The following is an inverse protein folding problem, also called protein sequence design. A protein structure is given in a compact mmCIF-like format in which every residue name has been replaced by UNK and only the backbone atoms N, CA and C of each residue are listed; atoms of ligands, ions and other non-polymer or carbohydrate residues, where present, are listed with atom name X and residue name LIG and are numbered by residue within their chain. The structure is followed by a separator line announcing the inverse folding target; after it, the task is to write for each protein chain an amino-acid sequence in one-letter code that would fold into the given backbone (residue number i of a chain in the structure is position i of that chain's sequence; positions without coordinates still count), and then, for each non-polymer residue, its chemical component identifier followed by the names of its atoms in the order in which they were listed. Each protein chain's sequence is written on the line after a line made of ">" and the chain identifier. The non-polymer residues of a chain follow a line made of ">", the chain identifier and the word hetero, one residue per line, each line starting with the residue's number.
data_IF_785109256769
#
_entry.id   IF_785109256769
#
_cell.length_a   1.000
_cell.length_b   1.000
_cell.length_c   1.000
_cell.angle_alpha   90.00
_cell.angle_beta   90.00
_cell.angle_gamma   90.00
#
_symmetry.space_group_name_H-M   'P 1'
#
loop_
_entity.id
_entity.type
_entity.pdbx_description
1 polymer ?
#
# COMPACT_ATOMS: atom_id res chain seq x y z
N UNK A 1 -19.60 9.49 91.23
CA UNK A 1 -18.01 9.69 91.58
C UNK A 1 -16.92 9.39 90.26
N UNK A 2 -16.59 9.77 89.57
CA UNK A 2 -15.22 9.86 88.74
C UNK A 2 -15.39 8.80 87.86
N UNK A 3 -16.02 8.99 86.15
CA UNK A 3 -14.43 9.06 85.29
C UNK A 3 -14.10 8.50 84.38
N UNK A 4 -14.71 8.88 82.93
CA UNK A 4 -13.64 7.94 81.68
C UNK A 4 -13.50 6.69 81.81
N UNK A 5 -13.28 6.16 80.29
CA UNK A 5 -12.97 7.30 78.43
C UNK A 5 -13.18 6.01 77.76
N UNK A 6 -13.10 6.59 76.60
CA UNK A 6 -13.06 5.72 75.28
C UNK A 6 -14.06 4.56 74.87
N UNK A 7 -14.06 4.85 73.89
CA UNK A 7 -14.42 5.93 72.66
C UNK A 7 -15.29 5.69 71.47
N UNK A 8 -15.87 7.05 70.40
CA UNK A 8 -16.55 6.43 69.19
C UNK A 8 -15.83 6.27 67.99
N UNK A 9 -16.52 5.48 67.57
CA UNK A 9 -16.38 5.51 65.85
C UNK A 9 -17.20 5.07 65.03
N UNK A 10 -17.96 6.40 64.64
CA UNK A 10 -18.61 7.21 63.69
C UNK A 10 -17.44 7.02 62.63
N UNK A 11 -18.44 6.08 61.68
CA UNK A 11 -17.92 5.93 59.83
C UNK A 11 -18.42 6.53 59.16
N UNK A 12 -18.05 7.72 58.38
CA UNK A 12 -17.80 8.39 57.42
C UNK A 12 -17.53 8.31 56.30
N UNK A 13 -18.29 7.79 55.04
CA UNK A 13 -18.15 7.46 53.91
C UNK A 13 -17.12 8.55 53.40
N UNK A 14 -15.89 7.96 52.81
CA UNK A 14 -15.17 9.41 51.88
C UNK A 14 -14.89 8.65 50.80
N UNK A 15 -15.39 8.89 49.34
CA UNK A 15 -15.43 8.59 48.26
C UNK A 15 -13.91 9.38 47.99
N UNK A 16 -12.63 8.48 47.16
CA UNK A 16 -11.53 8.89 46.64
C UNK A 16 -11.25 8.07 45.32
N UNK A 17 -11.84 8.31 44.24
CA UNK A 17 -11.62 7.70 42.81
C UNK A 17 -9.69 7.18 42.24
N UNK A 18 -10.23 6.00 41.87
CA UNK A 18 -9.20 5.66 41.23
C UNK A 18 -9.37 5.82 39.95
N UNK A 19 -10.55 6.89 38.85
CA UNK A 19 -10.96 6.87 37.56
C UNK A 19 -9.89 8.54 37.23
N UNK A 20 -9.51 9.06 38.02
CA UNK A 20 -8.38 9.76 37.29
C UNK A 20 -7.11 9.27 37.07
N UNK A 21 -6.52 8.63 37.68
CA UNK A 21 -5.35 7.72 36.93
C UNK A 21 -5.35 7.00 35.72
N UNK A 22 -6.31 6.52 35.60
CA UNK A 22 -6.49 5.55 34.38
C UNK A 22 -7.00 6.28 32.88
N UNK A 23 -8.08 7.13 33.36
CA UNK A 23 -7.59 8.36 31.80
C UNK A 23 -6.36 9.13 31.80
N UNK A 24 -5.77 9.17 32.39
CA UNK A 24 -4.15 10.13 31.82
C UNK A 24 -3.29 9.13 30.84
N UNK A 25 -3.63 7.65 31.63
CA UNK A 25 -2.90 6.71 30.57
C UNK A 25 -4.00 7.13 28.97
N UNK A 26 -5.25 7.15 29.08
CA UNK A 26 -5.47 7.49 27.53
C UNK A 26 -4.72 8.40 26.92
N UNK A 27 -3.60 9.41 27.44
CA UNK A 27 -3.53 10.63 26.64
C UNK A 27 -2.25 9.94 25.81
N UNK A 28 -2.21 10.20 24.89
CA UNK A 28 -1.56 10.13 23.46
C UNK A 28 -1.24 8.95 22.86
N UNK A 29 -2.42 8.75 21.95
CA UNK A 29 -1.93 7.39 21.03
C UNK A 29 -1.33 8.46 20.01
N UNK A 30 -0.46 8.10 20.05
CA UNK A 30 1.12 8.73 19.02
C UNK A 30 0.32 7.92 17.78
N UNK A 31 -0.12 8.60 17.05
CA UNK A 31 -0.22 7.95 15.51
C UNK A 31 0.84 7.52 14.91
N UNK A 32 0.64 6.61 14.27
CA UNK A 32 1.73 5.81 13.92
C UNK A 32 2.09 6.97 12.42
N UNK A 33 3.30 6.54 12.44
CA UNK A 33 3.76 6.93 11.13
C UNK A 33 3.63 6.39 9.82
N UNK A 34 3.36 7.23 8.55
CA UNK A 34 2.74 6.45 7.48
C UNK A 34 3.57 7.46 6.22
N UNK A 35 3.08 6.65 5.48
CA UNK A 35 3.49 6.86 3.80
C UNK A 35 2.61 6.78 3.12
N UNK A 36 2.57 7.57 1.52
CA UNK A 36 1.48 7.13 0.68
C UNK A 36 2.60 6.15 -0.61
N UNK A 37 1.92 5.03 -0.96
CA UNK A 37 2.30 4.31 -1.62
C UNK A 37 1.33 4.40 -3.27
N UNK A 38 2.05 4.00 -3.92
CA UNK A 38 1.26 4.04 -5.54
C UNK A 38 1.70 2.75 -5.96
N UNK A 39 0.46 1.84 -6.24
CA UNK A 39 0.35 0.32 -6.82
C UNK A 39 0.15 0.41 -8.05
N UNK A 40 0.61 -0.36 -9.20
CA UNK A 40 0.20 -0.09 -10.96
C UNK A 40 0.42 -1.31 -11.19
N UNK A 41 1.04 -2.37 -10.22
CA UNK A 41 1.29 -3.77 -10.57
C UNK A 41 0.41 -4.97 -9.60
N UNK A 42 0.71 -5.81 -9.11
CA UNK A 42 0.40 -7.16 -8.65
C UNK A 42 -0.47 -5.95 -7.40
N UNK A 43 0.54 -5.27 -6.61
CA UNK A 43 0.29 -5.08 -5.61
C UNK A 43 -0.98 -3.85 -5.50
N UNK A 44 -1.14 -3.53 -7.10
CA UNK A 44 -3.19 -3.17 -6.22
C UNK A 44 -3.90 -4.11 -6.03
N UNK A 45 -3.89 -5.55 -6.21
CA UNK A 45 -4.77 -6.58 -5.42
C UNK A 45 -4.53 -6.40 -3.69
N UNK A 46 -5.16 -5.87 -2.80
CA UNK A 46 -5.04 -5.41 -1.91
C UNK A 46 -4.37 -7.25 -1.08
N UNK A 47 -5.30 -8.29 -1.59
CA UNK A 47 -5.24 -9.25 -1.04
C UNK A 47 -3.81 -10.38 -1.11
N UNK A 48 -3.21 -9.75 -2.43
CA UNK A 48 -1.64 -10.24 -2.66
C UNK A 48 -0.67 -9.49 -2.02
N UNK A 49 -0.83 -8.10 -1.71
CA UNK A 49 -0.32 -7.16 -1.08
C UNK A 49 -0.36 -7.50 0.50
N UNK A 50 -1.85 -7.63 1.38
CA UNK A 50 -1.48 -8.46 2.48
C UNK A 50 -1.10 -9.77 2.54
N UNK A 51 -0.58 -10.76 1.81
CA UNK A 51 -0.30 -12.05 2.03
C UNK A 51 1.73 -11.60 1.55
N UNK A 52 2.48 -10.63 1.41
CA UNK A 52 3.09 -9.74 1.20
C UNK A 52 3.79 -9.18 2.34
N UNK A 53 3.10 -8.64 2.94
CA UNK A 53 2.73 -7.36 4.23
C UNK A 53 2.45 -8.09 5.29
N UNK A 54 1.87 -9.37 5.52
CA UNK A 54 1.01 -10.65 6.80
C UNK A 54 0.04 -9.07 7.47
N UNK A 55 -0.34 -8.46 7.11
CA UNK A 55 -1.31 -7.54 7.70
C UNK A 55 -2.41 -7.15 6.51
N UNK A 56 -3.74 -6.59 7.33
CA UNK A 56 -4.88 -6.30 6.18
C UNK A 56 -4.64 -5.21 5.94
N UNK A 57 -4.37 -5.29 4.30
CA UNK A 57 -3.83 -3.80 3.43
C UNK A 57 -5.28 -3.68 2.68
N UNK A 58 -5.89 -3.93 2.92
CA UNK A 58 -7.64 -3.10 2.50
C UNK A 58 -7.65 -2.03 3.37
N UNK A 59 -7.78 -1.87 4.55
CA UNK A 59 -8.08 -0.84 5.25
C UNK A 59 -6.83 0.63 5.05
N UNK A 60 -6.22 0.50 4.07
CA UNK A 60 -4.86 1.65 3.97
C UNK A 60 -5.37 1.61 2.30
N UNK A 61 -5.90 1.14 1.42
CA UNK A 61 -6.60 1.67 0.46
C UNK A 61 -7.22 3.34 0.30
N UNK A 62 -6.66 4.03 -0.58
CA UNK A 62 -7.68 5.23 -0.47
C UNK A 62 -8.16 5.02 -1.65
N UNK A 63 -7.93 4.62 -2.90
CA UNK A 63 -8.33 4.21 -4.48
C UNK A 63 -7.92 4.34 -5.46
N UNK A 64 -8.47 3.84 -6.08
CA UNK A 64 -8.00 4.32 -7.80
C UNK A 64 -6.90 5.84 -7.89
N UNK A 65 -6.25 5.98 -8.40
CA UNK A 65 -5.55 7.33 -8.66
C UNK A 65 -4.51 7.12 -9.80
N UNK A 66 -3.96 8.84 -10.30
CA UNK A 66 -3.18 8.44 -11.82
C UNK A 66 -2.05 9.10 -11.41
N UNK A 67 -1.16 8.71 -12.10
CA UNK A 67 0.47 9.49 -12.44
C UNK A 67 0.53 9.67 -14.07
N UNK A 68 0.62 11.13 -14.02
CA UNK A 68 0.53 11.75 -15.05
C UNK A 68 2.65 11.57 -15.25
N UNK A 69 2.46 11.57 -16.48
CA UNK A 69 4.02 11.47 -17.15
C UNK A 69 4.70 10.14 -17.23
N UNK A 70 3.66 9.11 -17.29
CA UNK A 70 4.11 7.84 -17.56
C UNK A 70 3.64 6.55 -18.15
N UNK A 71 3.78 5.74 -18.80
CA UNK A 71 3.41 4.54 -19.28
C UNK A 71 3.81 3.38 -18.62
N UNK A 72 3.00 2.43 -18.76
CA UNK A 72 3.45 1.06 -18.35
C UNK A 72 4.15 0.93 -19.03
N UNK A 73 4.89 -0.78 -18.92
CA UNK A 73 5.53 -1.80 -19.78
C UNK A 73 5.81 -2.58 -19.05
N UNK A 74 6.44 -4.09 -19.79
CA UNK A 74 6.97 -5.10 -18.88
C UNK A 74 8.38 -5.61 -19.44
N UNK A 75 9.13 -4.20 -19.05
CA UNK A 75 10.76 -4.15 -18.78
C UNK A 75 10.94 -5.40 -18.04
N UNK A 76 10.74 -6.35 -17.16
CA UNK A 76 11.79 -6.81 -16.31
C UNK A 76 10.86 -8.26 -16.18
N UNK A 77 12.13 -9.29 -16.14
CA UNK A 77 11.87 -10.29 -15.89
C UNK A 77 12.22 -11.05 -14.43
N UNK A 78 11.02 -11.53 -14.22
CA UNK A 78 11.07 -12.01 -12.65
C UNK A 78 11.00 -13.61 -12.60
N UNK A 79 12.60 -13.75 -11.84
CA UNK A 79 12.78 -15.05 -11.67
C UNK A 79 11.63 -16.28 -10.82
N UNK A 80 10.95 -15.17 -9.59
CA UNK A 80 10.50 -15.60 -8.87
C UNK A 80 9.07 -16.04 -9.57
N UNK A 81 8.53 -15.13 -10.51
CA UNK A 81 7.18 -14.93 -10.98
C UNK A 81 7.10 -16.44 -12.32
N UNK A 82 8.14 -16.06 -13.00
CA UNK A 82 9.21 -16.87 -13.92
C UNK A 82 7.98 -16.02 -15.32
N UNK A 83 7.86 -14.72 -15.25
CA UNK A 83 7.23 -14.05 -16.82
C UNK A 83 7.67 -12.55 -16.56
N UNK A 84 7.21 -11.91 -17.63
CA UNK A 84 7.26 -10.89 -17.24
C UNK A 84 6.12 -10.18 -15.99
N UNK A 85 6.62 -8.96 -15.96
CA UNK A 85 6.14 -7.87 -15.02
C UNK A 85 6.23 -6.51 -15.00
N UNK A 86 5.02 -6.20 -14.48
CA UNK A 86 5.11 -4.80 -14.88
C UNK A 86 6.60 -3.68 -14.53
N UNK A 87 6.35 -2.88 -14.64
CA UNK A 87 7.23 -1.20 -15.07
C UNK A 87 6.50 -0.27 -15.57
N UNK A 88 7.54 1.01 -14.98
CA UNK A 88 7.29 2.13 -15.34
C UNK A 88 7.59 2.43 -16.19
N UNK A 89 7.60 3.57 -17.40
CA UNK A 89 8.60 4.30 -17.69
C UNK A 89 8.35 5.52 -18.59
N UNK A 90 9.07 6.31 -18.59
CA UNK A 90 8.38 7.80 -18.34
C UNK A 90 7.67 7.88 -19.72
N UNK A 91 6.88 9.05 -19.82
CA UNK A 91 5.85 9.55 -21.31
C UNK A 91 4.89 10.27 -20.85
N UNK A 92 5.76 11.79 -21.36
CA UNK A 92 5.34 13.15 -21.14
C UNK A 92 3.66 13.21 -21.51
N UNK A 93 3.30 12.21 -22.28
CA UNK A 93 1.78 12.23 -23.20
C UNK A 93 0.98 10.98 -22.63
N UNK A 94 1.29 10.33 -21.64
CA UNK A 94 0.97 9.24 -21.21
C UNK A 94 0.72 9.30 -19.75
N UNK A 95 -0.74 8.40 -18.96
CA UNK A 95 -0.92 8.44 -17.70
C UNK A 95 -1.31 6.80 -17.27
N UNK A 96 -0.67 6.80 -15.61
CA UNK A 96 -0.54 5.21 -15.18
C UNK A 96 -1.76 5.38 -14.05
N UNK A 97 -2.94 4.77 -14.35
CA UNK A 97 -3.94 4.42 -13.48
C UNK A 97 -4.25 3.44 -12.13
N UNK A 98 -3.52 3.11 -11.13
CA UNK A 98 -3.43 2.25 -10.04
C UNK A 98 -3.81 2.47 -8.90
N UNK A 99 -3.26 2.07 -7.72
CA UNK A 99 -4.04 2.29 -6.51
C UNK A 99 -2.92 2.89 -5.67
N UNK A 100 -3.70 3.89 -4.93
CA UNK A 100 -3.03 4.87 -3.84
C UNK A 100 -3.31 3.91 -2.71
N UNK A 101 -2.33 3.70 -2.10
CA UNK A 101 -2.19 3.34 -0.57
C UNK A 101 -2.15 4.49 0.84
N UNK A 102 -2.29 4.72 1.93
CA UNK A 102 -1.47 4.71 2.65
C UNK A 102 -1.42 4.16 4.15
N UNK A 103 -0.09 3.45 3.94
CA UNK A 103 0.63 2.50 4.53
C UNK A 103 1.33 3.00 5.88
N UNK A 104 1.55 2.11 6.39
CA UNK A 104 2.35 2.02 8.22
C UNK A 104 3.33 2.52 7.93
N UNK A 105 4.40 3.00 8.25
CA UNK A 105 5.68 3.26 7.89
C UNK A 105 6.67 1.79 7.80
N UNK A 106 6.15 0.99 9.15
CA UNK A 106 6.74 0.04 9.23
C UNK A 106 6.68 -1.53 8.54
N UNK A 107 6.17 -1.12 7.35
CA UNK A 107 5.63 -2.31 6.42
C UNK A 107 6.64 -1.75 5.37
N UNK A 108 7.37 -0.38 5.40
CA UNK A 108 8.24 -0.22 4.52
C UNK A 108 9.50 -0.83 3.77
N UNK A 109 10.05 -1.57 4.82
CA UNK A 109 11.42 -2.78 4.62
C UNK A 109 10.77 -4.04 4.13
N UNK A 110 9.15 -4.29 4.22
CA UNK A 110 8.14 -5.35 3.85
C UNK A 110 8.31 -5.12 2.39
N UNK A 111 7.43 -3.86 2.24
CA UNK A 111 7.72 -3.98 1.05
C UNK A 111 8.84 -3.74 -0.21
N UNK A 112 9.76 -2.71 0.57
CA UNK A 112 11.18 -3.28 -0.01
C UNK A 112 11.37 -4.70 -0.56
N UNK A 113 11.27 -5.69 0.19
CA UNK A 113 11.79 -6.84 0.34
C UNK A 113 10.77 -7.58 -1.16
N UNK A 114 9.27 -7.04 -1.20
CA UNK A 114 8.64 -7.55 -1.97
C UNK A 114 8.76 -7.21 -3.36
N UNK A 115 9.18 -5.81 -3.73
CA UNK A 115 9.68 -5.34 -4.97
C UNK A 115 11.32 -5.61 -5.14
N UNK A 116 11.58 -6.43 -4.28
CA UNK A 116 13.21 -7.00 -4.62
C UNK A 116 14.09 -5.60 -4.46
N UNK A 117 14.38 -4.93 -3.96
CA UNK A 117 15.26 -3.68 -3.77
C UNK A 117 16.31 -3.84 -3.20
N UNK A 118 16.37 -4.71 -2.20
CA UNK A 118 17.41 -4.94 -2.13
C UNK A 118 18.62 -5.98 -2.94
N UNK A 119 18.01 -6.71 -4.15
CA UNK A 119 18.42 -7.18 -5.00
C UNK A 119 18.62 -6.39 -7.00
N UNK A 120 18.43 -5.04 -6.29
CA UNK A 120 18.47 -3.88 -7.82
C UNK A 120 17.32 -4.73 -8.84
N UNK A 121 16.13 -5.78 -7.90
CA UNK A 121 14.73 -5.55 -8.81
C UNK A 121 14.24 -4.08 -9.54
N UNK A 122 14.02 -3.18 -8.46
CA UNK A 122 12.94 -2.23 -8.65
C UNK A 122 13.91 -1.48 -7.51
N UNK A 123 13.79 -0.05 -8.14
CA UNK A 123 14.32 1.33 -7.33
C UNK A 123 12.91 2.18 -6.36
N UNK A 124 13.60 3.06 -5.48
CA UNK A 124 12.03 4.08 -5.12
C UNK A 124 11.94 4.93 -6.39
N UNK A 125 10.78 5.71 -6.21
CA UNK A 125 10.79 6.71 -7.23
C UNK A 125 9.96 7.28 -6.65
N UNK A 126 10.00 8.78 -6.76
CA UNK A 126 8.77 9.49 -6.11
C UNK A 126 8.10 10.43 -6.97
N UNK A 127 6.99 10.13 -6.59
CA UNK A 127 5.79 10.96 -7.64
C UNK A 127 4.94 11.89 -6.91
N UNK A 128 3.94 12.54 -7.47
CA UNK A 128 2.99 13.30 -7.73
C UNK A 128 2.06 12.44 -7.75
N UNK A 129 0.71 12.24 -7.54
CA UNK A 129 -0.17 11.48 -7.89
C UNK A 129 -1.87 12.19 -7.58
N UNK A 130 -2.41 12.28 -8.24
CA UNK A 130 -3.85 12.94 -8.88
C UNK A 130 -4.33 11.55 -8.05
N UNK A 131 -5.97 12.01 -7.34
CA UNK A 131 -6.91 11.26 -7.40
C UNK A 131 -8.36 12.31 -6.61
N UNK A 132 -9.30 12.36 -7.01
CA UNK A 132 -10.11 12.43 -6.58
C UNK A 132 -10.61 14.28 -6.64
N UNK A 133 -9.52 14.80 -7.57
CA UNK A 133 -9.54 16.48 -7.82
C UNK A 133 -8.25 16.68 -6.80
N UNK A 134 -7.49 15.88 -5.82
CA UNK A 134 -6.49 16.32 -5.14
C UNK A 134 -4.97 15.40 -5.55
N UNK A 135 -4.01 16.63 -5.22
CA UNK A 135 -2.61 15.84 -5.69
C UNK A 135 -2.12 15.94 -4.13
N UNK A 136 -1.01 13.97 -4.23
CA UNK A 136 -0.82 13.71 -2.94
C UNK A 136 0.70 13.96 -3.64
N UNK A 137 0.93 14.71 -2.98
CA UNK A 137 2.91 14.77 -2.88
C UNK A 137 3.49 14.01 -2.72
N UNK A 138 4.95 13.57 -3.29
CA UNK A 138 6.24 13.15 -2.64
C UNK A 138 5.34 11.06 -2.41
N UNK A 139 4.68 11.09 -3.21
CA UNK A 139 3.91 9.74 -3.28
C UNK A 139 5.38 8.81 -3.32
N UNK A 140 5.26 7.57 -2.88
CA UNK A 140 6.39 6.39 -2.68
C UNK A 140 5.70 5.36 -4.14
N UNK A 141 6.30 5.05 -5.49
CA UNK A 141 6.33 4.03 -6.34
C UNK A 141 7.56 2.97 -6.33
N UNK A 142 7.44 2.24 -7.30
CA UNK A 142 8.53 1.56 -7.54
C UNK A 142 9.11 1.75 -9.11
N UNK A 143 10.14 1.59 -9.54
CA UNK A 143 10.53 1.20 -11.32
C UNK A 143 11.70 0.33 -11.44
N UNK A 144 11.50 -0.17 -12.67
CA UNK A 144 12.55 -1.63 -12.77
C UNK A 144 13.64 -0.68 -12.78
N UNK A 145 15.04 -1.38 -11.82
CA UNK A 145 16.52 -0.36 -12.21
C UNK A 145 17.07 -0.84 -14.13
N UNK A 146 17.14 -2.22 -14.05
CA UNK A 146 18.04 -2.74 -14.85
C UNK A 146 16.63 -2.99 -16.16
N UNK A 147 16.34 -2.39 -17.10
CA UNK A 147 15.38 -2.69 -17.96
C UNK A 147 15.73 -3.50 -19.01
N UNK A 148 14.89 -4.33 -19.36
CA UNK A 148 15.15 -5.03 -20.83
C UNK A 148 15.07 -3.91 -22.33
N UNK A 149 15.51 -4.57 -23.14
CA UNK A 149 15.18 -4.16 -24.35
C UNK A 149 14.12 -4.15 -24.93
N UNK A 150 13.45 -4.92 -24.64
CA UNK A 150 12.08 -5.58 -25.19
C UNK A 150 10.94 -6.12 -23.75
N UNK A 151 9.68 -5.90 -24.13
CA UNK A 151 8.56 -6.16 -23.07
C UNK A 151 9.11 -7.69 -23.54
N UNK A 152 8.69 -8.06 -22.11
CA UNK A 152 8.54 -9.81 -21.84
C UNK A 152 6.91 -10.24 -21.00
N UNK A 153 5.88 -11.16 -22.01
CA UNK A 153 4.97 -11.52 -21.71
C UNK A 153 4.95 -11.77 -20.28
N UNK A 154 3.66 -11.47 -19.51
CA UNK A 154 3.44 -11.97 -18.69
C UNK A 154 2.57 -13.39 -18.19
N UNK A 155 2.79 -14.04 -17.60
CA UNK A 155 2.04 -15.46 -17.73
C UNK A 155 0.80 -15.49 -16.95
N UNK A 156 -0.06 -16.24 -17.29
CA UNK A 156 -1.60 -16.51 -16.98
C UNK A 156 -2.44 -15.92 -15.52
N UNK A 157 -0.96 -16.41 -14.43
CA UNK A 157 -1.34 -16.22 -12.72
C UNK A 157 -1.27 -14.62 -12.71
N UNK A 158 -0.12 -14.29 -13.46
CA UNK A 158 0.74 -12.48 -13.33
C UNK A 158 -0.89 -11.90 -13.74
N UNK A 159 -1.16 -11.59 -15.54
CA UNK A 159 -1.73 -11.58 -15.36
C UNK A 159 -3.36 -11.06 -15.00
N UNK A 160 -3.93 -12.36 -14.39
CA UNK A 160 -5.33 -12.40 -13.89
C UNK A 160 -5.06 -11.93 -12.41
N UNK A 161 -3.89 -11.67 -12.23
CA UNK A 161 -3.61 -10.85 -10.58
C UNK A 161 -3.66 -9.44 -10.42
N UNK A 162 -2.92 -8.85 -11.76
CA UNK A 162 -3.00 -7.80 -12.28
C UNK A 162 -4.44 -7.06 -12.36
N UNK A 163 -5.57 -8.15 -12.87
CA UNK A 163 -6.38 -7.45 -13.77
C UNK A 163 -7.27 -7.75 -12.80
N UNK A 164 -7.24 -8.88 -12.00
CA UNK A 164 -8.24 -8.82 -10.44
C UNK A 164 -7.43 -7.21 -9.32
N UNK A 165 -7.07 -7.06 -9.37
CA UNK A 165 -6.00 -6.09 -8.77
C UNK A 165 -7.53 -4.76 -9.35
N UNK A 166 -7.02 -3.85 -10.47
CA UNK A 166 -7.30 -3.20 -11.22
C UNK A 166 -8.99 -3.10 -10.85
N UNK A 167 -9.28 -4.28 -11.26
CA UNK A 167 -10.97 -4.35 -11.32
C UNK A 167 -11.27 -4.10 -9.79
N UNK A 168 -11.18 -4.92 -8.98
CA UNK A 168 -11.53 -4.59 -7.61
C UNK A 168 -11.26 -3.18 -6.61
N UNK A 169 -10.38 -2.90 -7.54
CA UNK A 169 -9.77 -1.38 -6.80
C UNK A 169 -10.54 -0.41 -7.23
N UNK A 170 -11.55 -0.52 -8.43
CA UNK A 170 -12.32 0.00 -9.05
C UNK A 170 -11.59 1.61 -10.20
N UNK A 171 -10.56 0.76 -11.04
CA UNK A 171 -9.65 1.37 -12.16
C UNK A 171 -10.76 1.53 -12.92
N UNK A 172 -11.29 2.80 -13.88
CA UNK A 172 -11.73 2.24 -15.23
C UNK A 172 -11.89 1.12 -15.86
N UNK A 173 -12.99 1.00 -16.76
CA UNK A 173 -13.21 -0.23 -17.54
C UNK A 173 -12.32 0.18 -19.06
N UNK A 174 -12.56 0.61 -19.04
CA UNK A 174 -11.75 1.41 -20.31
C UNK A 174 -10.03 0.87 -19.78
N UNK A 175 -9.68 1.43 -18.72
CA UNK A 175 -8.30 1.30 -18.97
C UNK A 175 -7.92 -0.07 -18.67
N UNK A 176 -8.96 -1.07 -18.12
CA UNK A 176 -8.72 -2.50 -17.56
C UNK A 176 -8.72 -3.04 -19.23
N UNK A 177 -9.68 -2.75 -20.17
CA UNK A 177 -9.74 -3.19 -21.46
C UNK A 177 -8.37 -2.99 -21.55
N UNK A 178 -7.73 -1.86 -21.58
CA UNK A 178 -6.49 -1.19 -22.86
C UNK A 178 -4.88 -2.02 -22.17
N UNK A 179 -5.54 -2.33 -20.54
CA UNK A 179 -3.97 -3.35 -19.94
C UNK A 179 -4.22 -4.96 -19.92
N UNK A 180 -5.67 -5.16 -19.69
CA UNK A 180 -5.78 -6.47 -20.54
C UNK A 180 -5.53 -7.18 -21.87
N UNK A 181 -5.58 -5.85 -23.11
CA UNK A 181 -5.17 -6.12 -24.35
C UNK A 181 -3.54 -6.22 -24.50
N UNK A 182 -3.00 -5.20 -24.12
CA UNK A 182 -1.64 -5.29 -24.11
C UNK A 182 -1.19 -6.39 -23.70
N UNK A 183 -1.78 -6.63 -22.46
CA UNK A 183 -0.93 -7.93 -21.66
C UNK A 183 -1.04 -9.45 -22.70
N UNK A 184 -1.97 -9.48 -23.07
CA UNK A 184 -2.85 -10.53 -24.12
C UNK A 184 -1.70 -10.12 -25.41
N UNK A 185 -1.65 -9.09 -26.20
CA UNK A 185 -0.70 -9.37 -27.53
C UNK A 185 0.58 -9.42 -27.26
N UNK A 186 1.77 -9.23 -25.75
CA UNK A 186 2.39 -10.20 -25.29
C UNK A 186 2.67 -11.18 -25.31
N UNK A 187 1.58 -11.47 -24.56
CA UNK A 187 1.60 -13.21 -25.18
C UNK A 187 1.35 -14.05 -26.38
N UNK A 188 0.68 -13.68 -26.89
CA UNK A 188 0.38 -13.81 -28.07
C UNK A 188 1.59 -13.41 -29.35
N UNK A 189 2.90 -12.61 -29.30
CA UNK A 189 3.96 -13.05 -29.53
C UNK A 189 4.78 -13.58 -29.05
N UNK A 190 4.99 -14.36 -28.28
CA UNK A 190 5.90 -15.38 -27.30
C UNK A 190 5.32 -17.40 -27.77
N UNK A 191 4.61 -16.94 -28.07
CA UNK A 191 4.06 -18.45 -28.82
C UNK A 191 4.39 -18.33 -30.51
#
# INVERSE_FOLDING_TARGET
>A
MSNNSGHSHHILVQSHHPIKLDLKLQQKQQKESTFYYFAYGSCMCPVDLKRSLGENTYSYVIGPATLNGYRLGFYRYSKTRKCGVLDMVEDTTKSVIGVLYKLPMRLSDRLDKREDVPHGGYRHEIVDIDTQGKVYKAVRTYVVVNKLLEEAAPNDWYFNLVLRGAVTCGLPEEYCWNLFNHMHQLQQRQN
#
